data_IF_230776928910
#
_entry.id   IF_230776928910
#
_cell.length_a   1.000
_cell.length_b   1.000
_cell.length_c   1.000
_cell.angle_alpha   90.00
_cell.angle_beta   90.00
_cell.angle_gamma   90.00
#
_symmetry.space_group_name_H-M   'P 1'
#
loop_
_entity.id
_entity.type
_entity.pdbx_description
1 polymer ?
#
# COMPACT_ATOMS: atom_id res chain seq x y z
N UNK A 1 -23.46 2.29 14.39
CA UNK A 1 -23.93 1.10 14.99
C UNK A 1 -24.05 -0.23 14.29
N UNK A 2 -23.56 -1.11 13.68
CA UNK A 2 -23.97 -1.93 12.90
C UNK A 2 -24.83 -2.98 13.62
N UNK A 3 -25.60 -3.69 12.35
CA UNK A 3 -26.70 -4.28 12.41
C UNK A 3 -26.09 -5.98 13.20
N UNK A 4 -24.67 -6.22 13.07
CA UNK A 4 -24.25 -7.46 13.46
C UNK A 4 -23.86 -7.21 14.67
N UNK A 5 -23.15 -5.89 15.45
CA UNK A 5 -23.39 -6.00 16.51
C UNK A 5 -24.59 -6.18 17.62
N UNK A 6 -25.48 -5.38 16.92
CA UNK A 6 -27.13 -5.61 17.93
C UNK A 6 -27.65 -6.62 17.98
N UNK A 7 -27.03 -7.39 16.36
CA UNK A 7 -27.66 -8.99 16.84
C UNK A 7 -26.59 -9.82 17.56
N UNK A 8 -25.74 -9.40 17.58
CA UNK A 8 -24.85 -10.40 18.91
C UNK A 8 -25.06 -10.25 20.43
N UNK A 9 -25.41 -8.93 20.45
CA UNK A 9 -26.05 -8.48 22.36
C UNK A 9 -27.27 -9.00 22.11
N UNK A 10 -27.68 -9.03 21.12
CA UNK A 10 -29.61 -9.54 21.32
C UNK A 10 -29.21 -11.14 21.64
N UNK A 11 -28.43 -11.87 21.20
CA UNK A 11 -28.14 -13.42 21.38
C UNK A 11 -27.12 -13.55 22.67
N UNK A 12 -26.83 -12.75 23.25
CA UNK A 12 -25.54 -12.84 24.33
C UNK A 12 -27.06 -12.19 25.84
N UNK A 13 -27.23 -11.40 25.89
CA UNK A 13 -28.83 -11.24 26.54
C UNK A 13 -29.53 -12.28 26.67
N UNK A 14 -30.18 -13.42 25.05
CA UNK A 14 -30.74 -13.95 25.39
C UNK A 14 -30.45 -15.50 25.91
N UNK A 15 -29.41 -15.51 25.62
CA UNK A 15 -28.31 -16.56 26.30
C UNK A 15 -27.99 -16.75 28.10
N UNK A 16 -27.89 -15.50 28.22
CA UNK A 16 -28.03 -14.87 29.78
C UNK A 16 -29.33 -15.30 30.68
N UNK A 17 -30.47 -14.54 30.34
CA UNK A 17 -31.32 -14.97 30.47
C UNK A 17 -31.71 -16.41 30.26
N UNK A 18 -31.88 -17.19 29.57
CA UNK A 18 -31.81 -18.90 29.51
C UNK A 18 -31.37 -19.35 30.73
N UNK A 19 -29.88 -18.97 30.82
CA UNK A 19 -28.98 -19.80 31.54
C UNK A 19 -29.29 -19.35 32.81
N UNK A 20 -29.96 -17.90 33.69
CA UNK A 20 -30.43 -18.03 34.73
C UNK A 20 -31.60 -18.64 35.11
N UNK A 21 -32.69 -18.29 34.18
CA UNK A 21 -33.95 -19.21 34.45
C UNK A 21 -33.39 -20.94 34.39
N UNK A 22 -32.60 -21.37 33.99
CA UNK A 22 -32.33 -22.71 33.91
C UNK A 22 -31.63 -22.73 35.93
N UNK A 23 -30.67 -22.07 36.30
CA UNK A 23 -30.49 -21.97 37.21
C UNK A 23 -31.21 -21.66 38.47
N UNK A 24 -32.64 -20.92 38.23
CA UNK A 24 -33.50 -20.48 38.78
C UNK A 24 -34.69 -21.96 38.98
N UNK A 25 -34.15 -23.08 38.27
CA UNK A 25 -34.59 -24.44 38.43
C UNK A 25 -36.30 -24.01 37.34
N UNK A 26 -37.04 -23.16 36.17
CA UNK A 26 -37.86 -22.60 35.76
C UNK A 26 -37.69 -23.46 34.66
N UNK A 27 -38.98 -23.57 33.78
CA UNK A 27 -39.25 -24.05 32.49
C UNK A 27 -39.26 -22.26 31.40
N UNK A 28 -39.11 -22.26 30.20
CA UNK A 28 -39.82 -21.52 29.57
C UNK A 28 -41.42 -21.50 29.76
N UNK A 29 -42.25 -21.73 30.27
CA UNK A 29 -43.57 -21.55 30.44
C UNK A 29 -43.76 -21.10 31.47
N UNK A 30 -42.99 -21.93 32.69
CA UNK A 30 -43.18 -21.18 34.00
C UNK A 30 -42.55 -19.74 34.57
N UNK A 31 -41.59 -19.22 33.63
CA UNK A 31 -41.08 -18.20 33.69
C UNK A 31 -42.56 -17.00 33.16
N UNK A 32 -42.56 -17.25 31.66
CA UNK A 32 -43.38 -16.89 31.16
C UNK A 32 -45.07 -16.81 31.83
N UNK A 33 -45.40 -17.20 32.34
CA UNK A 33 -46.43 -17.49 33.37
C UNK A 33 -46.37 -16.52 34.61
N UNK A 34 -45.38 -16.33 35.16
CA UNK A 34 -44.83 -15.82 35.96
C UNK A 34 -44.54 -14.35 35.41
N UNK A 35 -44.46 -13.98 34.38
CA UNK A 35 -44.38 -12.33 34.10
C UNK A 35 -46.12 -11.91 32.88
N UNK A 36 -46.97 -12.97 33.08
CA UNK A 36 -47.93 -13.11 32.52
C UNK A 36 -47.54 -12.58 30.90
N UNK A 37 -46.90 -13.53 30.62
CA UNK A 37 -46.51 -13.44 28.93
C UNK A 37 -46.91 -15.03 28.16
N UNK A 38 -46.91 -14.88 27.19
CA UNK A 38 -46.81 -16.50 26.16
C UNK A 38 -45.18 -16.96 26.44
N UNK A 39 -45.12 -18.48 26.21
CA UNK A 39 -43.97 -19.30 25.62
C UNK A 39 -43.01 -18.09 24.74
N UNK A 40 -43.68 -18.44 23.82
CA UNK A 40 -43.49 -17.43 22.63
C UNK A 40 -42.79 -16.52 22.47
N UNK A 41 -42.48 -15.23 23.53
CA UNK A 41 -41.96 -14.44 24.33
C UNK A 41 -40.96 -14.58 24.93
N UNK A 42 -40.76 -15.16 25.39
CA UNK A 42 -39.41 -15.59 26.39
C UNK A 42 -38.63 -16.61 25.75
N UNK A 43 -39.24 -17.13 24.57
CA UNK A 43 -38.73 -18.12 23.81
C UNK A 43 -37.78 -17.11 22.51
N UNK A 44 -38.37 -15.99 22.35
CA UNK A 44 -37.47 -15.25 21.44
C UNK A 44 -36.51 -14.33 21.96
N UNK A 45 -37.10 -14.24 23.41
CA UNK A 45 -35.42 -13.21 24.19
C UNK A 45 -34.54 -14.25 23.86
N UNK A 46 -34.49 -15.54 24.64
CA UNK A 46 -33.81 -16.13 25.05
C UNK A 46 -32.91 -17.00 23.33
N UNK A 47 -33.75 -16.85 22.72
CA UNK A 47 -33.28 -16.93 21.18
C UNK A 47 -32.52 -15.11 20.37
N UNK A 48 -32.61 -14.48 21.46
CA UNK A 48 -31.70 -13.32 20.21
C UNK A 48 -32.61 -12.60 19.52
N UNK A 49 -34.17 -12.86 19.27
CA UNK A 49 -34.73 -12.27 18.26
C UNK A 49 -35.22 -10.78 18.73
N UNK A 50 -35.69 -11.17 20.00
CA UNK A 50 -36.25 -9.28 20.56
C UNK A 50 -35.63 -9.45 21.81
N UNK A 51 -35.68 -8.21 22.36
CA UNK A 51 -35.54 -7.45 23.70
C UNK A 51 -37.07 -8.15 24.64
N UNK A 52 -36.64 -7.89 25.80
CA UNK A 52 -38.14 -7.81 26.41
C UNK A 52 -38.25 -6.50 26.78
N UNK A 53 -39.42 -5.61 27.09
CA UNK A 53 -39.95 -4.25 27.10
C UNK A 53 -39.32 -4.00 28.48
N UNK A 54 -38.82 -2.71 28.38
CA UNK A 54 -38.57 -2.14 29.70
C UNK A 54 -38.86 -1.95 30.83
N UNK A 55 -40.27 -2.24 30.42
CA UNK A 55 -41.08 -2.36 31.63
C UNK A 55 -40.96 -3.75 32.69
N UNK A 56 -41.02 -4.29 31.82
CA UNK A 56 -40.73 -5.94 32.44
C UNK A 56 -39.48 -6.50 32.81
N UNK A 57 -38.57 -5.39 33.15
CA UNK A 57 -37.08 -5.53 33.24
C UNK A 57 -37.31 -5.74 34.76
N UNK A 58 -37.79 -5.38 35.82
CA UNK A 58 -38.02 -5.33 37.13
C UNK A 58 -38.81 -6.31 37.23
N UNK A 59 -39.80 -7.33 36.78
CA UNK A 59 -40.42 -8.35 36.87
C UNK A 59 -39.51 -9.69 36.08
N UNK A 60 -38.67 -9.99 35.63
CA UNK A 60 -37.95 -10.05 34.88
C UNK A 60 -36.44 -10.54 36.24
N UNK A 61 -36.55 -9.61 36.63
CA UNK A 61 -34.88 -9.52 37.46
C UNK A 61 -35.79 -10.16 38.82
N UNK A 62 -37.09 -9.95 39.21
CA UNK A 62 -37.47 -10.67 40.66
C UNK A 62 -37.70 -11.81 40.42
N UNK A 63 -38.40 -12.38 39.07
CA UNK A 63 -38.80 -13.73 39.10
C UNK A 63 -36.89 -14.57 38.63
N UNK A 64 -36.29 -14.22 38.31
CA UNK A 64 -35.07 -14.94 38.23
C UNK A 64 -33.84 -14.54 39.41
N UNK A 65 -34.45 -13.83 40.27
CA UNK A 65 -33.52 -13.38 41.73
C UNK A 65 -32.33 -13.07 41.11
N UNK A 66 -32.25 -11.74 40.11
CA UNK A 66 -30.81 -11.60 39.50
C UNK A 66 -30.90 -9.84 39.80
N UNK A 67 -30.60 -8.82 40.00
CA UNK A 67 -30.17 -7.13 39.95
C UNK A 67 -30.62 -6.69 38.57
N UNK A 68 -31.01 -5.87 38.59
CA UNK A 68 -31.18 -4.77 36.80
C UNK A 68 -29.83 -4.54 36.64
N UNK A 69 -28.85 -4.26 37.68
CA UNK A 69 -27.55 -4.10 37.29
C UNK A 69 -27.09 -5.64 36.33
N UNK A 70 -26.79 -6.27 37.22
CA UNK A 70 -26.84 -7.69 36.30
C UNK A 70 -27.18 -8.11 35.06
N UNK A 71 -28.62 -7.81 35.53
CA UNK A 71 -29.45 -7.88 33.66
C UNK A 71 -28.41 -7.24 32.62
N UNK A 72 -28.40 -5.81 32.63
CA UNK A 72 -28.06 -4.74 32.07
C UNK A 72 -26.35 -5.17 31.34
N UNK A 73 -25.59 -5.50 32.60
CA UNK A 73 -24.09 -5.33 32.47
C UNK A 73 -24.00 -7.29 31.57
N UNK A 74 -24.88 -8.03 31.91
CA UNK A 74 -24.46 -9.54 31.48
C UNK A 74 -24.55 -9.41 30.26
N UNK A 75 -24.79 -8.77 29.48
CA UNK A 75 -25.04 -8.89 27.94
C UNK A 75 -23.34 -8.49 27.50
N UNK A 76 -22.85 -7.34 28.50
CA UNK A 76 -21.49 -6.57 27.86
C UNK A 76 -20.66 -7.65 28.49
N UNK A 77 -20.75 -8.40 29.69
CA UNK A 77 -19.36 -9.24 30.05
C UNK A 77 -19.60 -10.59 28.94
N UNK A 78 -20.88 -10.80 28.99
CA UNK A 78 -20.57 -12.20 27.76
C UNK A 78 -19.95 -11.79 26.48
N UNK A 79 -20.32 -10.56 26.04
CA UNK A 79 -19.88 -9.91 24.86
C UNK A 79 -18.17 -10.13 24.95
N UNK A 80 -17.44 -9.76 26.30
CA UNK A 80 -16.25 -9.37 26.40
C UNK A 80 -15.63 -10.62 26.59
N UNK A 81 -16.14 -11.23 27.43
CA UNK A 81 -15.46 -13.05 27.24
C UNK A 81 -15.17 -13.32 25.99
N UNK A 82 -16.58 -13.23 25.20
CA UNK A 82 -16.61 -13.97 23.97
C UNK A 82 -14.73 -13.42 22.88
N UNK A 83 -15.11 -11.82 23.11
CA UNK A 83 -13.74 -11.42 22.53
C UNK A 83 -12.69 -11.66 22.83
N UNK A 84 -12.69 -11.49 24.45
CA UNK A 84 -11.49 -12.53 25.02
C UNK A 84 -11.07 -14.08 24.44
N UNK A 85 -11.70 -14.63 24.16
CA UNK A 85 -11.70 -15.91 24.34
C UNK A 85 -11.26 -15.87 22.08
N UNK A 86 -12.11 -15.10 21.70
CA UNK A 86 -11.39 -14.91 20.29
C UNK A 86 -10.01 -14.47 20.23
N UNK A 87 -9.78 -13.79 20.85
CA UNK A 87 -8.31 -12.94 21.02
C UNK A 87 -7.20 -13.54 21.48
N UNK A 88 -7.46 -14.75 22.56
CA UNK A 88 -6.93 -15.61 23.04
C UNK A 88 -6.64 -16.92 22.20
N UNK A 89 -7.69 -17.17 21.31
CA UNK A 89 -7.55 -18.04 19.92
C UNK A 89 -6.66 -17.84 18.85
N UNK A 90 -6.91 -16.71 18.54
CA UNK A 90 -5.90 -15.76 17.59
C UNK A 90 -4.64 -15.86 18.21
N UNK A 91 -4.23 -15.33 19.16
CA UNK A 91 -2.83 -15.33 19.64
C UNK A 91 -2.16 -16.92 20.12
N UNK A 92 -3.19 -17.89 20.25
CA UNK A 92 -2.69 -19.58 20.18
C UNK A 92 -2.52 -19.73 19.11
N UNK A 93 -3.14 -19.14 17.77
CA UNK A 93 -2.67 -19.23 16.51
C UNK A 93 -1.81 -19.06 15.55
N UNK A 94 -1.31 -17.87 16.40
CA UNK A 94 -0.08 -17.27 16.26
C UNK A 94 1.32 -17.59 16.78
N UNK A 95 0.84 -17.93 17.63
CA UNK A 95 1.99 -18.42 18.49
C UNK A 95 2.33 -20.26 17.53
N UNK A 96 1.65 -20.68 17.71
CA UNK A 96 1.64 -21.97 16.75
C UNK A 96 2.62 -21.97 15.42
N UNK A 97 1.87 -20.76 15.11
CA UNK A 97 2.84 -20.51 13.70
C UNK A 97 3.79 -20.15 13.75
N UNK A 98 4.10 -19.11 14.61
CA UNK A 98 5.83 -18.73 14.98
C UNK A 98 6.45 -19.75 15.52
N UNK A 99 6.13 -20.75 15.97
CA UNK A 99 6.71 -22.09 16.49
C UNK A 99 7.20 -23.40 15.22
N UNK A 100 6.53 -23.14 14.25
CA UNK A 100 6.46 -24.19 13.13
C UNK A 100 7.51 -23.36 12.37
N UNK A 101 7.37 -22.11 12.08
CA UNK A 101 8.25 -21.25 10.82
C UNK A 101 9.25 -21.80 11.41
N UNK A 102 9.67 -20.84 13.16
CA UNK A 102 10.87 -21.57 13.33
C UNK A 102 11.71 -22.74 13.65
N UNK A 103 11.17 -23.66 13.69
CA UNK A 103 11.47 -25.25 13.54
C UNK A 103 11.72 -25.55 12.10
N UNK A 104 11.32 -24.59 11.15
CA UNK A 104 11.30 -25.07 9.57
C UNK A 104 12.35 -24.35 9.05
N UNK A 105 12.74 -23.40 9.66
CA UNK A 105 14.36 -22.68 9.64
C UNK A 105 15.06 -23.28 10.11
N UNK A 106 14.99 -23.76 10.93
CA UNK A 106 16.32 -24.20 11.95
C UNK A 106 16.62 -25.46 11.44
N UNK A 107 15.50 -26.31 11.51
CA UNK A 107 15.97 -27.63 10.38
C UNK A 107 16.56 -27.25 9.06
N UNK A 108 15.55 -26.17 8.66
CA UNK A 108 16.51 -26.11 7.08
C UNK A 108 18.19 -25.35 6.98
N UNK A 109 18.16 -24.86 7.97
CA UNK A 109 19.94 -24.49 8.58
C UNK A 109 20.71 -25.54 8.74
N UNK A 110 19.77 -26.38 9.43
CA UNK A 110 20.66 -27.72 10.21
C UNK A 110 21.48 -28.55 9.15
N UNK A 111 20.24 -29.08 8.49
CA UNK A 111 20.46 -29.59 6.81
C UNK A 111 21.94 -28.76 5.98
N UNK A 112 21.26 -27.56 5.25
CA UNK A 112 22.60 -27.29 4.89
C UNK A 112 23.26 -26.70 5.36
N UNK A 113 23.98 -27.09 6.99
CA UNK A 113 24.92 -27.06 7.43
C UNK A 113 25.56 -28.39 7.55
N UNK A 114 24.71 -29.39 8.02
CA UNK A 114 25.96 -30.78 7.56
C UNK A 114 26.08 -30.87 5.83
N UNK A 115 25.12 -30.88 5.55
CA UNK A 115 25.51 -31.00 3.76
C UNK A 115 26.60 -29.95 3.24
N UNK A 116 27.19 -29.14 3.68
CA UNK A 116 27.89 -28.05 3.40
C UNK A 116 29.02 -28.57 4.11
N UNK A 117 29.14 -28.84 5.32
CA UNK A 117 30.02 -29.28 5.99
C UNK A 117 30.83 -30.68 5.98
N UNK A 118 30.13 -31.67 4.90
CA UNK A 118 30.21 -32.94 4.87
C UNK A 118 30.71 -32.86 3.20
N UNK A 119 29.99 -32.31 2.71
CA UNK A 119 30.62 -32.32 0.87
C UNK A 119 31.78 -31.64 0.79
N UNK A 120 31.75 -30.29 1.25
CA UNK A 120 32.69 -29.63 0.75
C UNK A 120 33.64 -29.51 2.03
N UNK A 121 33.59 -29.59 2.87
CA UNK A 121 34.42 -29.39 4.15
C UNK A 121 34.58 -27.96 4.76
N UNK A 122 34.03 -26.95 3.84
CA UNK A 122 34.10 -25.85 4.46
C UNK A 122 32.64 -24.96 4.52
N UNK A 123 32.03 -23.86 4.78
CA UNK A 123 30.79 -23.00 4.84
C UNK A 123 31.06 -22.35 3.72
N UNK A 124 31.39 -22.66 2.45
CA UNK A 124 31.75 -21.54 1.54
C UNK A 124 30.02 -21.06 1.07
N UNK A 125 29.32 -22.30 0.64
CA UNK A 125 27.37 -21.24 1.06
C UNK A 125 26.63 -21.37 1.72
N UNK A 126 26.84 -22.00 2.77
CA UNK A 126 26.03 -21.58 4.11
C UNK A 126 24.87 -20.28 4.58
N UNK A 127 26.44 -19.57 4.47
CA UNK A 127 26.21 -17.46 4.75
C UNK A 127 24.89 -17.17 3.42
N UNK A 128 24.86 -17.63 2.11
CA UNK A 128 24.32 -17.32 1.47
C UNK A 128 22.64 -17.70 1.85
N UNK A 129 22.71 -19.22 2.30
CA UNK A 129 21.43 -19.72 2.81
C UNK A 129 21.15 -18.88 3.75
N UNK A 130 21.96 -18.56 4.87
CA UNK A 130 21.18 -17.97 5.98
C UNK A 130 21.04 -16.54 5.98
N UNK A 131 21.41 -15.93 5.10
CA UNK A 131 20.82 -14.85 4.70
C UNK A 131 19.74 -14.65 3.52
N UNK A 132 19.51 -15.51 2.93
CA UNK A 132 18.44 -16.24 2.22
C UNK A 132 17.60 -16.47 2.93
N UNK A 133 17.44 -16.94 4.06
CA UNK A 133 16.49 -17.55 5.29
C UNK A 133 15.81 -16.40 6.35
N UNK A 134 16.95 -15.08 6.33
CA UNK A 134 16.59 -13.84 6.99
C UNK A 134 15.99 -13.25 6.10
N UNK A 135 15.56 -13.32 4.69
CA UNK A 135 14.61 -12.77 4.33
C UNK A 135 13.50 -13.49 4.16
N UNK A 136 13.34 -14.73 3.91
CA UNK A 136 11.70 -15.34 4.38
C UNK A 136 11.23 -14.88 5.73
N UNK A 137 12.25 -14.98 6.75
CA UNK A 137 11.96 -14.60 8.10
C UNK A 137 11.98 -13.32 8.51
N UNK A 138 12.22 -12.19 7.52
CA UNK A 138 11.39 -10.82 7.82
C UNK A 138 10.19 -10.78 7.64
N UNK A 139 9.90 -11.63 6.27
CA UNK A 139 8.46 -11.43 5.47
C UNK A 139 7.22 -12.19 5.85
N UNK A 140 7.71 -13.29 6.98
CA UNK A 140 6.76 -14.27 7.39
C UNK A 140 6.75 -14.32 9.00
N UNK A 141 7.66 -14.49 9.49
CA UNK A 141 7.62 -13.83 11.13
C UNK A 141 8.08 -13.09 11.67
N UNK A 142 8.67 -11.93 11.33
CA UNK A 142 8.67 -10.48 11.66
C UNK A 142 7.22 -9.89 11.93
N UNK A 143 6.33 -10.08 11.14
CA UNK A 143 4.94 -9.63 11.12
C UNK A 143 4.10 -10.13 12.44
N UNK A 144 4.41 -11.21 12.66
CA UNK A 144 4.05 -11.73 14.04
C UNK A 144 4.26 -11.48 15.32
N UNK A 145 5.84 -11.59 14.89
CA UNK A 145 6.99 -10.91 16.27
C UNK A 145 6.29 -9.87 17.08
N UNK A 146 6.46 -8.47 15.99
CA UNK A 146 5.66 -6.89 16.30
C UNK A 146 4.28 -7.00 16.21
N UNK A 147 4.32 -5.85 17.60
CA UNK A 147 2.62 -5.55 17.48
C UNK A 147 2.50 -4.07 17.48
N UNK A 148 3.26 -3.61 17.51
CA UNK A 148 3.27 -1.92 17.04
C UNK A 148 4.27 -1.88 15.95
N UNK A 149 3.53 -1.01 14.74
CA UNK A 149 4.58 -0.80 13.84
C UNK A 149 4.81 -1.64 12.62
N UNK A 150 4.33 -3.20 12.76
CA UNK A 150 4.35 -3.95 12.29
C UNK A 150 5.10 -4.06 10.71
N UNK A 151 4.50 -3.12 10.27
CA UNK A 151 4.80 -2.93 8.46
C UNK A 151 6.23 -2.38 8.81
N UNK A 152 6.74 -1.16 9.69
CA UNK A 152 7.64 -0.89 9.29
C UNK A 152 8.97 -1.77 9.59
N UNK A 153 8.73 -2.53 10.81
CA UNK A 153 9.54 -3.57 10.90
C UNK A 153 9.59 -4.30 9.71
N UNK A 154 8.76 -5.15 9.70
CA UNK A 154 8.95 -5.75 8.76
C UNK A 154 10.01 -5.40 7.22
N UNK A 155 9.67 -4.50 6.66
CA UNK A 155 10.34 -3.59 5.72
C UNK A 155 11.63 -3.08 5.93
N UNK A 156 11.74 -2.56 7.38
CA UNK A 156 13.09 -2.37 7.74
C UNK A 156 13.81 -3.80 7.77
N UNK A 157 13.48 -4.91 8.12
CA UNK A 157 14.41 -5.98 8.38
C UNK A 157 14.29 -6.92 7.21
N UNK A 158 13.31 -7.15 6.34
CA UNK A 158 14.07 -7.29 4.98
C UNK A 158 14.81 -6.09 4.01
N UNK A 159 14.85 -5.21 3.99
CA UNK A 159 15.67 -4.03 3.53
C UNK A 159 16.94 -4.58 3.71
N UNK A 160 17.43 -4.42 5.43
CA UNK A 160 18.66 -5.22 5.61
C UNK A 160 18.73 -6.43 5.34
N UNK A 161 17.85 -7.56 5.48
CA UNK A 161 18.62 -8.83 5.19
C UNK A 161 19.09 -8.88 4.02
N UNK A 162 18.23 -8.32 2.84
CA UNK A 162 18.68 -8.13 1.40
C UNK A 162 19.94 -7.81 1.12
N UNK A 163 20.33 -6.27 1.89
CA UNK A 163 21.48 -5.92 1.64
C UNK A 163 22.44 -6.93 2.13
N UNK A 164 22.40 -7.55 3.32
CA UNK A 164 23.17 -8.12 3.80
C UNK A 164 24.19 -9.74 3.26
N UNK A 165 22.52 -9.98 2.27
CA UNK A 165 22.57 -11.43 1.37
C UNK A 165 24.08 -10.53 -0.21
N UNK A 166 23.35 -9.55 -0.43
CA UNK A 166 24.25 -8.57 -1.30
C UNK A 166 25.70 -8.88 -0.88
N UNK A 167 25.94 -8.21 0.26
CA UNK A 167 27.37 -7.86 0.87
C UNK A 167 27.85 -9.68 0.65
N UNK A 168 27.39 -10.55 1.48
CA UNK A 168 27.82 -11.67 1.30
C UNK A 168 28.22 -12.19 0.11
N UNK A 169 27.04 -12.34 -0.95
CA UNK A 169 27.00 -12.67 -2.46
C UNK A 169 28.27 -11.88 -2.67
N UNK A 170 28.36 -10.57 -2.55
CA UNK A 170 29.90 -9.63 -3.22
C UNK A 170 31.12 -10.87 -2.48
N UNK A 171 31.33 -10.88 -1.33
CA UNK A 171 32.52 -11.57 -0.76
C UNK A 171 32.50 -13.06 -1.89
N UNK A 172 31.82 -13.59 -2.23
CA UNK A 172 31.92 -14.94 -2.67
C UNK A 172 32.37 -14.48 -4.06
N UNK A 173 31.64 -14.17 -4.91
CA UNK A 173 31.47 -14.00 -6.05
C UNK A 173 32.57 -12.76 -6.35
N UNK A 174 33.23 -11.84 -5.69
CA UNK A 174 34.01 -10.71 -6.01
C UNK A 174 33.50 -9.62 -6.89
N UNK A 175 34.03 -9.01 -7.64
CA UNK A 175 33.69 -7.63 -8.37
C UNK A 175 32.75 -6.56 -7.71
N UNK A 176 32.84 -5.05 -8.41
CA UNK A 176 33.06 -3.76 -7.64
C UNK A 176 31.45 -3.61 -8.41
N UNK A 177 30.12 -4.27 -8.32
CA UNK A 177 29.16 -4.39 -8.54
C UNK A 177 28.16 -3.73 -6.53
N UNK A 178 29.04 -3.82 -5.53
CA UNK A 178 28.12 -3.99 -4.62
C UNK A 178 27.27 -2.11 -4.18
N UNK A 179 28.37 -1.63 -4.65
CA UNK A 179 27.58 -0.26 -4.15
C UNK A 179 26.43 0.34 -5.29
N UNK A 180 26.76 -0.13 -6.86
CA UNK A 180 25.49 0.62 -7.55
C UNK A 180 24.40 -0.58 -7.19
N UNK A 181 24.64 -1.76 -6.85
CA UNK A 181 23.03 -2.46 -6.59
C UNK A 181 22.72 -1.84 -5.43
N UNK A 182 23.21 -1.49 -4.06
CA UNK A 182 23.05 -1.01 -2.90
C UNK A 182 22.17 0.58 -3.35
N UNK A 183 22.71 1.05 -3.74
CA UNK A 183 22.07 2.57 -4.44
C UNK A 183 20.81 1.96 -4.86
N UNK A 184 21.14 1.30 -6.01
CA UNK A 184 19.79 0.86 -6.82
C UNK A 184 18.67 0.49 -5.92
N UNK A 185 18.83 -0.61 -5.04
CA UNK A 185 18.17 -1.58 -4.10
C UNK A 185 16.91 -0.11 -3.25
N UNK A 186 18.05 0.54 -2.95
CA UNK A 186 17.68 2.09 -1.99
C UNK A 186 16.48 2.96 -2.59
N UNK A 187 17.12 2.69 -4.10
CA UNK A 187 16.07 3.87 -4.76
C UNK A 187 14.82 2.80 -5.17
N UNK A 188 14.84 1.85 -5.18
CA UNK A 188 13.56 0.80 -5.28
C UNK A 188 13.00 1.18 -4.05
N UNK A 189 13.53 0.98 -2.81
CA UNK A 189 12.37 0.84 -1.48
C UNK A 189 11.83 2.02 -1.70
N UNK A 190 13.15 3.46 -1.77
CA UNK A 190 12.41 4.53 -1.30
C UNK A 190 10.98 5.16 -2.47
N UNK A 191 11.53 5.20 -3.78
CA UNK A 191 10.33 5.04 -4.47
C UNK A 191 8.58 4.51 -4.19
N UNK A 192 8.76 3.45 -3.59
CA UNK A 192 7.61 2.44 -3.28
C UNK A 192 7.37 2.43 -1.95
N UNK A 193 8.13 2.71 -0.78
CA UNK A 193 7.93 2.56 0.33
C UNK A 193 8.12 3.94 1.32
N UNK A 194 8.95 5.04 0.63
CA UNK A 194 9.39 5.88 1.75
C UNK A 194 7.67 6.58 1.64
N UNK A 195 6.63 6.50 0.95
CA UNK A 195 5.07 7.40 0.94
C UNK A 195 4.62 6.89 2.13
N UNK A 196 4.41 5.35 2.61
CA UNK A 196 3.89 4.82 3.38
C UNK A 196 4.52 4.66 4.31
N UNK A 197 6.05 4.85 4.68
CA UNK A 197 6.93 5.45 5.97
C UNK A 197 6.49 6.52 6.97
N UNK A 198 6.78 7.26 5.93
CA UNK A 198 6.20 8.99 6.40
C UNK A 198 5.18 9.56 6.72
N UNK A 199 3.99 8.45 6.11
CA UNK A 199 2.43 8.51 6.82
C UNK A 199 2.36 7.78 8.05
N UNK A 200 3.35 7.18 8.44
CA UNK A 200 3.43 6.30 10.14
C UNK A 200 4.32 7.12 11.06
N UNK A 201 5.60 7.55 10.41
CA UNK A 201 5.98 8.82 11.50
C UNK A 201 5.24 10.30 11.70
N UNK A 202 5.73 10.42 12.74
CA UNK A 202 5.44 11.72 13.19
C UNK A 202 6.32 12.63 13.19
N UNK A 203 6.40 13.88 12.08
CA UNK A 203 6.66 14.55 11.42
C UNK A 203 6.55 16.04 12.27
N UNK A 204 7.32 16.97 12.17
CA UNK A 204 6.78 18.50 12.18
C UNK A 204 6.13 19.07 11.54
N UNK A 205 5.30 19.82 11.78
CA UNK A 205 4.05 20.09 11.03
C UNK A 205 4.47 21.01 9.92
N UNK A 206 5.58 21.60 10.06
CA UNK A 206 5.71 22.46 8.70
C UNK A 206 6.19 21.18 7.44
N UNK A 207 7.22 19.86 7.83
CA UNK A 207 7.31 19.26 7.14
C UNK A 207 5.88 18.13 6.76
N UNK A 208 4.99 17.84 8.01
CA UNK A 208 3.91 17.13 7.41
C UNK A 208 2.58 17.16 6.42
N UNK A 209 2.56 18.84 5.99
CA UNK A 209 2.16 19.33 4.60
C UNK A 209 2.69 19.12 3.60
N UNK A 210 4.04 18.64 3.42
CA UNK A 210 4.99 18.62 2.25
C UNK A 210 5.28 16.94 2.02
N UNK A 211 4.82 16.47 2.48
CA UNK A 211 5.44 14.96 2.38
C UNK A 211 5.53 14.27 1.09
N UNK A 212 4.55 14.84 0.61
CA UNK A 212 4.99 14.10 -1.04
C UNK A 212 6.63 14.48 -1.89
N UNK A 213 6.55 15.97 -1.84
CA UNK A 213 7.70 16.98 -1.73
C UNK A 213 9.09 16.39 -1.36
N UNK A 214 8.88 15.85 0.05
CA UNK A 214 10.06 15.32 0.71
C UNK A 214 10.19 13.94 -0.30
N UNK A 215 9.08 13.08 -0.63
CA UNK A 215 9.66 11.81 -1.21
C UNK A 215 10.10 11.90 -2.56
N UNK A 216 9.83 13.40 -3.75
CA UNK A 216 10.51 13.28 -4.64
C UNK A 216 11.65 14.26 -4.35
N UNK A 217 11.94 14.63 -3.79
CA UNK A 217 13.48 15.18 -2.95
C UNK A 217 14.39 14.41 -2.54
N UNK A 218 13.81 13.06 -2.15
CA UNK A 218 14.52 12.00 -1.91
C UNK A 218 14.69 11.03 -2.64
N UNK A 219 13.81 10.70 -3.52
CA UNK A 219 14.16 10.10 -4.71
C UNK A 219 14.92 10.58 -5.82
N UNK A 220 14.88 12.12 -5.89
CA UNK A 220 15.79 12.94 -6.46
C UNK A 220 17.38 12.20 -6.38
N UNK A 221 17.62 13.10 -4.51
CA UNK A 221 19.04 12.61 -4.34
C UNK A 221 19.56 10.97 -4.87
N UNK A 222 18.79 10.28 -4.47
CA UNK A 222 18.93 9.03 -4.98
C UNK A 222 19.27 8.43 -5.88
N UNK A 223 18.68 9.24 -7.26
CA UNK A 223 19.06 8.87 -8.86
C UNK A 223 20.21 9.70 -8.52
N UNK A 224 20.85 10.77 -8.52
CA UNK A 224 21.88 11.55 -8.44
C UNK A 224 22.67 10.82 -8.07
N UNK A 225 22.47 9.99 -6.54
CA UNK A 225 23.84 9.35 -5.75
C UNK A 225 23.99 8.12 -7.05
N UNK A 226 22.79 7.50 -7.09
CA UNK A 226 23.36 5.89 -8.03
C UNK A 226 23.68 6.19 -9.45
N UNK A 227 23.45 7.66 -9.84
CA UNK A 227 24.36 7.80 -11.47
C UNK A 227 26.17 7.80 -11.28
N UNK A 228 26.28 8.94 -10.01
CA UNK A 228 27.47 9.15 -9.33
C UNK A 228 28.40 8.16 -9.34
N UNK A 229 27.43 6.94 -8.39
CA UNK A 229 28.24 5.59 -7.97
C UNK A 229 28.65 5.12 -9.25
N UNK A 230 27.68 4.43 -10.33
CA UNK A 230 27.86 4.13 -11.53
C UNK A 230 28.68 4.34 -12.09
N UNK A 231 29.01 5.91 -12.48
CA UNK A 231 30.13 6.23 -13.33
C UNK A 231 31.50 6.22 -12.55
N UNK A 232 31.62 5.99 -11.23
CA UNK A 232 32.89 6.09 -10.45
C UNK A 232 33.30 5.02 -10.36
N UNK A 233 32.24 3.74 -10.71
CA UNK A 233 32.49 2.61 -10.93
C UNK A 233 33.02 2.19 -11.89
N UNK A 234 32.43 2.51 -13.11
CA UNK A 234 32.84 2.32 -14.40
C UNK A 234 33.94 3.39 -14.62
N UNK A 235 34.66 3.94 -14.14
CA UNK A 235 35.76 5.06 -14.52
C UNK A 235 35.80 6.17 -15.19
N UNK A 236 34.48 6.41 -15.35
CA UNK A 236 34.31 7.63 -16.17
C UNK A 236 33.62 8.91 -15.81
N UNK A 237 33.85 9.56 -14.37
CA UNK A 237 33.62 10.38 -13.92
C UNK A 237 33.62 11.81 -14.74
N UNK A 238 34.22 12.06 -15.56
CA UNK A 238 34.13 13.03 -16.74
C UNK A 238 32.77 13.22 -17.29
N UNK A 239 32.25 12.53 -17.45
CA UNK A 239 30.78 12.56 -17.93
C UNK A 239 29.66 12.87 -17.29
N UNK A 240 29.90 13.22 -15.68
CA UNK A 240 28.57 12.55 -15.26
C UNK A 240 28.03 14.49 -15.33
N UNK A 241 29.16 15.97 -15.25
CA UNK A 241 28.56 16.73 -15.69
C UNK A 241 28.30 16.76 -16.98
N UNK A 242 28.63 16.53 -17.61
CA UNK A 242 28.33 17.00 -19.62
C UNK A 242 27.42 16.65 -19.99
N UNK A 243 26.99 15.09 -19.55
CA UNK A 243 25.89 14.39 -20.15
C UNK A 243 24.80 13.57 -18.75
N UNK A 244 25.45 13.13 -17.94
CA UNK A 244 24.58 11.95 -17.57
C UNK A 244 23.62 13.29 -16.08
N UNK A 245 24.40 13.90 -15.43
CA UNK A 245 23.65 14.68 -14.62
C UNK A 245 22.19 15.66 -15.44
N UNK A 246 22.71 16.45 -16.75
CA UNK A 246 22.00 16.90 -17.80
C UNK A 246 20.29 15.87 -18.07
N UNK A 247 20.74 14.51 -18.36
CA UNK A 247 19.88 13.39 -18.72
C UNK A 247 19.05 12.99 -17.63
N UNK A 248 19.73 13.49 -16.59
CA UNK A 248 18.72 12.93 -15.39
C UNK A 248 17.91 13.92 -15.33
N UNK A 249 18.40 15.21 -15.16
CA UNK A 249 17.48 16.21 -14.30
C UNK A 249 16.31 16.22 -16.02
N UNK A 250 16.83 16.34 -17.17
CA UNK A 250 15.42 15.71 -18.25
C UNK A 250 14.25 14.93 -17.66
N UNK A 251 15.45 13.69 -17.31
CA UNK A 251 14.55 12.81 -17.09
C UNK A 251 13.61 12.45 -15.98
N UNK A 252 13.70 13.57 -14.76
CA UNK A 252 12.71 14.04 -13.46
C UNK A 252 11.93 14.55 -13.79
N UNK A 253 12.01 15.72 -14.84
CA UNK A 253 11.47 16.92 -15.49
C UNK A 253 9.57 16.54 -15.07
N UNK A 254 9.30 15.62 -16.16
CA UNK A 254 8.01 14.91 -16.08
C UNK A 254 7.48 14.34 -14.46
N UNK A 255 7.70 13.57 -14.23
CA UNK A 255 7.57 13.48 -13.00
C UNK A 255 7.29 14.88 -11.49
N UNK A 256 8.13 15.82 -11.62
CA UNK A 256 8.09 16.90 -10.95
C UNK A 256 7.19 17.49 -11.42
N UNK A 257 6.73 18.05 -12.74
CA UNK A 257 6.25 18.47 -13.29
C UNK A 257 4.47 18.14 -13.21
N UNK A 258 3.85 16.90 -13.15
CA UNK A 258 2.53 15.88 -12.51
C UNK A 258 2.80 16.10 -11.05
N UNK A 259 3.52 16.22 -10.61
CA UNK A 259 3.75 15.97 -8.89
C UNK A 259 3.15 17.82 -8.50
N UNK A 260 3.76 18.53 -9.27
CA UNK A 260 3.75 19.95 -8.68
C UNK A 260 2.26 20.74 -9.51
N UNK A 261 1.46 20.03 -10.83
CA UNK A 261 0.30 19.76 -11.60
C UNK A 261 -0.62 19.73 -10.12
N UNK A 262 -0.42 18.40 -9.84
CA UNK A 262 -1.40 17.79 -9.09
C UNK A 262 -1.72 18.14 -7.66
N UNK A 263 -0.33 18.59 -7.29
CA UNK A 263 -0.28 18.82 -5.65
C UNK A 263 -0.77 20.54 -5.30
N UNK A 264 0.07 21.17 -5.99
CA UNK A 264 0.12 22.73 -5.58
C UNK A 264 -0.91 23.44 -6.65
N UNK A 265 -1.45 23.00 -7.95
CA UNK A 265 -2.15 23.89 -8.52
C UNK A 265 -3.56 24.06 -8.03
N UNK A 266 -4.35 24.68 -7.81
CA UNK A 266 -5.53 24.57 -7.49
C UNK A 266 -6.59 25.15 -8.90
N UNK A 267 -6.87 24.16 -9.57
CA UNK A 267 -7.66 23.61 -10.29
C UNK A 267 -8.71 22.65 -9.90
N UNK A 268 -9.40 22.26 -11.04
CA UNK A 268 -10.31 21.29 -10.95
C UNK A 268 -9.56 20.19 -11.27
N UNK A 269 -9.82 18.97 -11.02
CA UNK A 269 -8.74 17.76 -11.00
C UNK A 269 -9.08 17.41 -12.58
N UNK A 270 -10.15 17.63 -13.12
CA UNK A 270 -9.69 17.25 -14.42
C UNK A 270 -8.96 18.33 -15.20
N UNK A 271 -8.45 19.47 -15.32
CA UNK A 271 -8.15 20.60 -16.10
C UNK A 271 -6.24 20.63 -15.32
N UNK A 272 -6.40 19.63 -13.94
CA UNK A 272 -5.06 18.99 -13.73
C UNK A 272 -4.28 17.51 -14.66
N UNK A 273 -5.36 16.64 -14.72
CA UNK A 273 -5.36 15.33 -15.87
C UNK A 273 -5.11 16.56 -16.81
N UNK A 274 -5.97 16.70 -17.63
CA UNK A 274 -5.29 17.67 -19.35
C UNK A 274 -3.98 18.13 -18.95
N UNK A 275 -3.25 19.21 -18.07
CA UNK A 275 -2.21 19.70 -18.08
C UNK A 275 -1.29 18.79 -18.27
N UNK A 276 -1.19 17.43 -17.06
CA UNK A 276 -0.72 16.36 -17.17
C UNK A 276 -0.59 15.51 -18.60
N UNK A 277 -1.29 15.26 -18.98
CA UNK A 277 -1.33 14.68 -20.31
C UNK A 277 -0.86 15.38 -21.56
N UNK A 278 -1.03 16.34 -21.93
CA UNK A 278 -0.83 17.58 -22.68
C UNK A 278 1.01 17.52 -22.58
N UNK A 279 1.18 17.74 -20.94
CA UNK A 279 3.04 17.95 -20.72
C UNK A 279 3.50 16.70 -21.60
N UNK A 280 2.52 15.62 -20.45
CA UNK A 280 3.34 14.44 -21.52
C UNK A 280 3.84 14.08 -22.75
N UNK A 281 2.24 14.23 -23.40
CA UNK A 281 2.85 14.54 -25.01
C UNK A 281 4.00 15.40 -25.49
N UNK A 282 4.06 16.41 -25.27
CA UNK A 282 5.02 17.19 -25.30
C UNK A 282 6.42 17.08 -24.91
N UNK A 283 6.88 16.56 -23.75
CA UNK A 283 7.85 16.04 -23.37
C UNK A 283 8.35 14.70 -24.52
N UNK A 284 7.79 13.79 -24.76
CA UNK A 284 7.86 12.43 -25.26
C UNK A 284 8.03 12.83 -27.07
N UNK A 285 7.16 14.30 -27.57
CA UNK A 285 7.61 14.40 -28.88
C UNK A 285 9.03 14.94 -28.79
N UNK A 286 9.77 15.62 -27.76
CA UNK A 286 10.90 16.19 -27.81
C UNK A 286 12.12 15.45 -27.19
N UNK A 287 11.52 14.75 -26.53
CA UNK A 287 12.41 13.36 -25.97
C UNK A 287 14.16 12.77 -26.87
N UNK A 288 13.44 12.60 -27.94
CA UNK A 288 14.41 12.16 -28.56
C UNK A 288 15.56 13.28 -29.42
N UNK A 289 14.82 14.37 -29.83
CA UNK A 289 15.95 15.82 -30.22
C UNK A 289 16.72 15.99 -28.83
N UNK A 290 16.08 16.09 -27.34
CA UNK A 290 16.65 16.71 -26.27
C UNK A 290 17.98 15.86 -26.29
N UNK A 291 17.82 14.03 -25.81
CA UNK A 291 18.85 13.11 -25.44
C UNK A 291 20.04 13.22 -26.34
N UNK A 292 19.52 13.18 -27.64
CA UNK A 292 20.38 13.69 -28.80
C UNK A 292 21.23 14.97 -28.65
N UNK A 293 20.48 16.03 -28.23
CA UNK A 293 21.53 17.23 -28.26
C UNK A 293 23.05 16.86 -27.03
N UNK A 294 22.23 16.06 -25.69
CA UNK A 294 22.77 16.11 -24.42
C UNK A 294 23.68 15.43 -24.39
N UNK A 295 23.99 13.91 -25.11
CA UNK A 295 24.34 12.77 -25.30
C UNK A 295 25.54 12.63 -26.12
N UNK A 296 25.70 13.31 -27.61
CA UNK A 296 25.87 13.30 -28.53
C UNK A 296 26.68 14.79 -29.16
N UNK A 297 25.78 15.66 -28.02
CA UNK A 297 26.50 17.00 -28.28
C UNK A 297 26.31 18.18 -29.58
N UNK A 298 25.63 16.97 -30.24
CA UNK A 298 24.75 17.45 -31.83
C UNK A 298 23.96 18.72 -31.08
N UNK A 299 23.94 19.79 -32.65
CA UNK A 299 22.56 20.91 -32.37
C UNK A 299 21.39 20.32 -32.22
N UNK A 300 20.68 21.07 -30.97
CA UNK A 300 18.67 20.70 -31.07
C UNK A 300 18.08 20.97 -32.54
N UNK A 301 17.52 20.06 -33.30
CA UNK A 301 16.95 19.56 -34.28
C UNK A 301 15.40 19.33 -33.92
N UNK A 302 14.53 20.15 -34.61
CA UNK A 302 13.03 19.44 -34.20
C UNK A 302 13.27 17.62 -34.88
N UNK A 303 12.34 17.09 -34.06
CA UNK A 303 12.10 15.47 -34.75
C UNK A 303 11.53 15.94 -36.17
N UNK A 304 12.60 15.01 -36.46
CA UNK A 304 11.97 14.75 -38.23
C UNK A 304 11.03 14.01 -38.60
N UNK A 305 9.66 14.53 -38.28
CA UNK A 305 8.35 13.48 -38.87
C UNK A 305 8.24 13.88 -40.11
N UNK A 306 7.72 12.24 -40.24
CA UNK A 306 7.64 12.30 -42.04
C UNK A 306 6.42 11.27 -41.75
N UNK A 307 5.30 11.59 -42.08
CA UNK A 307 3.69 10.51 -41.73
C UNK A 307 3.74 9.85 -43.46
N UNK A 308 4.74 10.37 -44.59
CA UNK A 308 3.95 10.06 -45.90
C UNK A 308 4.57 8.71 -45.95
N UNK A 309 5.46 8.14 -45.51
CA UNK A 309 5.58 6.46 -45.54
C UNK A 309 5.02 5.83 -44.54
N UNK A 310 4.22 5.89 -43.33
CA UNK A 310 3.52 5.57 -42.47
C UNK A 310 2.91 4.16 -42.76
N UNK A 311 2.53 3.76 -44.33
CA UNK A 311 1.28 2.72 -44.44
C UNK A 311 2.82 1.80 -45.51
N UNK A 312 4.07 2.31 -45.93
CA UNK A 312 5.19 1.49 -46.33
C UNK A 312 5.67 0.58 -45.52
N UNK A 313 5.32 -0.95 -45.71
CA UNK A 313 6.23 -1.96 -44.73
C UNK A 313 7.74 -2.01 -44.71
N UNK A 314 8.46 -1.69 -45.89
CA UNK A 314 9.83 -1.66 -46.17
C UNK A 314 9.96 -0.21 -45.38
N UNK A 315 9.51 0.57 -44.97
CA UNK A 315 9.93 2.21 -43.99
C UNK A 315 10.56 1.83 -42.92
N UNK A 316 9.48 0.48 -42.18
CA UNK A 316 9.58 0.09 -41.17
C UNK A 316 10.21 -1.15 -40.52
N UNK A 317 10.85 -1.66 -42.03
CA UNK A 317 11.84 -2.62 -41.95
C UNK A 317 13.24 -2.48 -41.86
N UNK A 318 13.49 -1.08 -42.42
CA UNK A 318 14.68 -0.38 -42.96
C UNK A 318 15.03 0.50 -42.05
N UNK A 319 16.76 0.14 -40.95
CA UNK A 319 16.77 0.46 -40.10
C UNK A 319 17.76 1.91 -40.06
N UNK A 320 18.18 2.31 -41.22
CA UNK A 320 18.29 3.37 -41.80
C UNK A 320 17.06 5.10 -41.67
N UNK A 321 16.09 4.71 -41.26
CA UNK A 321 15.11 5.26 -40.79
C UNK A 321 14.35 5.52 -39.31
N UNK A 322 15.47 4.77 -38.71
CA UNK A 322 14.97 5.14 -37.38
C UNK A 322 14.54 5.99 -36.26
N UNK A 323 15.07 6.85 -36.64
CA UNK A 323 14.99 8.17 -36.50
C UNK A 323 14.00 8.71 -37.00
N UNK A 324 13.54 8.55 -37.81
CA UNK A 324 12.06 9.08 -38.48
C UNK A 324 11.07 8.42 -38.03
N UNK A 325 11.20 6.99 -38.02
CA UNK A 325 10.59 5.78 -37.12
C UNK A 325 9.82 6.34 -35.62
N UNK A 326 11.14 6.65 -35.26
CA UNK A 326 11.28 7.04 -33.55
C UNK A 326 9.88 8.24 -33.29
N UNK A 327 10.77 9.57 -34.57
CA UNK A 327 9.51 11.03 -34.55
C UNK A 327 8.39 10.66 -34.87
N UNK A 328 8.14 9.78 -35.87
CA UNK A 328 6.62 9.28 -36.15
C UNK A 328 5.48 8.76 -34.84
N UNK A 329 6.47 8.05 -34.51
CA UNK A 329 5.63 7.63 -33.46
C UNK A 329 5.37 8.33 -31.93
N UNK A 330 6.66 8.93 -31.60
CA UNK A 330 6.52 10.39 -30.85
C UNK A 330 5.09 11.21 -31.11
N UNK A 331 5.56 11.40 -32.60
CA UNK A 331 4.40 12.58 -32.78
C UNK A 331 2.80 12.05 -32.67
N UNK A 332 2.12 10.52 -33.07
CA UNK A 332 1.28 9.89 -32.81
C UNK A 332 0.94 9.82 -31.49
N UNK A 333 1.80 9.70 -30.44
CA UNK A 333 1.69 9.47 -29.00
C UNK A 333 1.32 10.84 -28.71
N UNK A 334 1.93 11.80 -28.69
CA UNK A 334 2.13 13.39 -28.56
C UNK A 334 0.52 13.89 -28.94
N UNK A 335 -0.48 13.56 -30.12
CA UNK A 335 -1.42 13.18 -30.64
C UNK A 335 -2.50 12.60 -29.89
N UNK A 336 -2.38 11.52 -29.39
CA UNK A 336 -3.08 11.04 -28.50
C UNK A 336 -3.20 11.87 -26.81
N UNK A 337 -2.10 11.93 -26.59
CA UNK A 337 -2.25 12.69 -25.32
C UNK A 337 -2.95 13.96 -25.17
N UNK A 338 -2.48 15.58 -26.18
CA UNK A 338 -3.43 16.13 -26.49
C UNK A 338 -4.92 15.65 -26.87
N UNK A 339 -5.03 15.41 -27.26
CA UNK A 339 -6.22 14.54 -27.00
C UNK A 339 -7.37 14.28 -26.30
N UNK A 340 -6.83 13.43 -25.68
CA UNK A 340 -7.02 13.11 -24.11
C UNK A 340 -6.93 13.83 -23.28
N UNK A 341 -5.91 14.58 -23.50
CA UNK A 341 -6.30 16.06 -22.68
C UNK A 341 -7.49 16.83 -23.02
N UNK A 342 -7.30 17.36 -24.12
CA UNK A 342 -8.84 17.76 -24.39
C UNK A 342 -10.39 17.14 -23.84
N UNK A 343 -10.09 16.34 -24.00
CA UNK A 343 -10.92 15.66 -23.17
C UNK A 343 -11.60 15.49 -21.80
N UNK A 344 -10.45 15.40 -21.12
CA UNK A 344 -10.51 16.15 -19.73
C UNK A 344 -10.73 17.24 -19.66
N UNK A 345 -10.25 18.45 -20.54
CA UNK A 345 -10.32 20.20 -20.14
C UNK A 345 -12.32 19.82 -20.97
N UNK A 346 -12.47 19.56 -21.84
CA UNK A 346 -14.16 19.69 -21.81
C UNK A 346 -14.96 19.06 -20.79
N UNK A 347 -14.21 17.71 -20.36
CA UNK A 347 -15.19 17.58 -18.88
C UNK A 347 -14.96 18.17 -17.70
N UNK A 348 -13.89 19.12 -17.42
CA UNK A 348 -13.81 19.73 -17.03
C UNK A 348 -14.69 20.90 -16.68
N UNK A 349 -14.64 21.39 -18.01
CA UNK A 349 -15.84 22.55 -18.01
C UNK A 349 -17.05 22.25 -18.15
N UNK A 350 -17.85 21.35 -18.58
CA UNK A 350 -18.84 20.37 -18.46
C UNK A 350 -19.54 20.14 -16.59
N UNK A 351 -18.35 19.95 -15.68
CA UNK A 351 -18.61 19.55 -14.39
C UNK A 351 -18.59 20.85 -14.07
N UNK A 352 -18.17 21.99 -14.21
CA UNK A 352 -18.11 23.62 -13.37
C UNK A 352 -18.85 24.04 -13.60
N UNK A 353 -20.02 23.58 -15.49
CA UNK A 353 -21.01 24.70 -15.18
C UNK A 353 -21.89 23.81 -14.73
N UNK A 354 -22.19 22.26 -14.52
CA UNK A 354 -23.19 21.53 -13.85
C UNK A 354 -23.15 22.16 -12.25
N UNK A 355 -22.01 21.87 -11.93
CA UNK A 355 -22.34 22.75 -10.42
C UNK A 355 -22.97 23.94 -10.07
N UNK A 356 -22.14 24.91 -11.33
CA UNK A 356 -22.97 26.14 -10.73
C UNK A 356 -24.25 26.29 -11.15
N UNK A 357 -25.06 25.75 -11.90
CA UNK A 357 -26.45 25.64 -12.30
C UNK A 357 -27.08 25.05 -10.82
N UNK A 358 -26.28 23.86 -10.40
CA UNK A 358 -26.70 23.85 -8.90
C UNK A 358 -26.83 24.13 -7.77
N UNK A 359 -25.97 25.26 -7.57
CA UNK A 359 -25.84 26.35 -6.98
C UNK A 359 -26.58 27.44 -6.84
N UNK A 360 -27.05 27.81 -8.24
CA UNK A 360 -28.17 28.87 -8.50
C UNK A 360 -30.05 27.97 -8.32
N UNK A 361 -30.10 26.96 -8.43
CA UNK A 361 -31.38 26.65 -8.30
C UNK A 361 -31.43 26.19 -6.86
N UNK A 362 -30.62 25.61 -6.10
CA UNK A 362 -30.34 25.77 -4.29
C UNK A 362 -30.74 27.12 -4.14
N UNK A 363 -30.23 28.80 -4.62
CA UNK A 363 -30.47 29.66 -4.07
C UNK A 363 -31.92 30.32 -4.46
N UNK A 364 -32.82 29.53 -5.73
CA UNK A 364 -33.85 30.18 -5.78
C UNK A 364 -34.80 29.79 -4.67
N UNK A 365 -35.04 28.35 -4.49
CA UNK A 365 -35.41 27.74 -3.66
C UNK A 365 -35.56 27.81 -2.10
N UNK A 366 -34.57 28.90 -1.85
CA UNK A 366 -34.28 29.77 -0.48
C UNK A 366 -34.72 30.85 -0.14
N UNK A 367 -35.47 31.27 -1.07
CA UNK A 367 -36.74 32.62 -1.38
C UNK A 367 -37.93 32.18 -1.31
#
# INVERSE_FOLDING_TARGET
MNEENALRDKRAFGHFIAQKRKEAGLTQHELAARLYLTDTAVSKWERGVTYPDITLISSICEALHITEHELITASEDLHQNELEKQAQKYQRIKQGYRHIMLALYGLSLLICFICNLAIQHTLSWFFIVLASEAIAFSLTVMPALVSKNHGLWTLGSFYLSLNLLLLICRIYAGGNWLAVTFCAITLGFAVIFLPQVLRQVPLPQTLSSHKTLLCFLVDTLLIFALVTVSELMMGSPARLLPVDYPVVLYGITLPWLCMVVIRYLRVNPFFKASICAAGTGIYFFFTNSILHTLIDGAPFTLPPVDLSAWGDPSFWANPAYGSVQNANICFVVTGVCIGVGLLFAAGGIAWALTRKNTKSAGRSTAK
#
